data_IF_312466060135
#
_entry.id   IF_312466060135
#
_cell.length_a   1.000
_cell.length_b   1.000
_cell.length_c   1.000
_cell.angle_alpha   90.00
_cell.angle_beta   90.00
_cell.angle_gamma   90.00
#
_symmetry.space_group_name_H-M   'P 1'
#
loop_
_entity.id
_entity.type
_entity.pdbx_description
1 polymer ?
#
# COMPACT_ATOMS: atom_id res chain seq x y z
N UNK A 1 -36.37 -9.56 -5.38
CA UNK A 1 -36.01 -10.20 -5.86
C UNK A 1 -35.93 -10.00 -7.00
N UNK A 2 -34.88 -9.30 -7.79
CA UNK A 2 -35.32 -8.61 -9.71
C UNK A 2 -35.56 -9.60 -10.24
N UNK A 3 -36.03 -10.69 -9.93
CA UNK A 3 -36.66 -11.92 -10.95
C UNK A 3 -35.78 -11.81 -11.86
N UNK A 4 -34.59 -11.39 -12.67
CA UNK A 4 -33.64 -11.45 -13.54
C UNK A 4 -32.44 -12.38 -13.14
N UNK A 5 -31.89 -13.62 -13.94
CA UNK A 5 -31.22 -14.15 -13.63
C UNK A 5 -30.24 -13.38 -14.16
N UNK A 6 -28.75 -13.90 -13.04
CA UNK A 6 -27.74 -13.65 -12.84
C UNK A 6 -27.00 -13.00 -14.71
N UNK A 7 -27.06 -13.82 -14.98
CA UNK A 7 -26.47 -14.03 -16.54
C UNK A 7 -27.18 -13.40 -17.38
N UNK A 8 -27.89 -13.23 -17.49
CA UNK A 8 -28.94 -12.51 -18.52
C UNK A 8 -28.58 -10.65 -18.15
N UNK A 9 -28.45 -10.33 -17.06
CA UNK A 9 -27.60 -8.61 -16.44
C UNK A 9 -26.42 -8.40 -16.80
N UNK A 10 -25.84 -9.41 -16.58
CA UNK A 10 -24.41 -9.36 -16.61
C UNK A 10 -23.35 -9.92 -17.53
N UNK A 11 -22.59 -9.75 -18.17
CA UNK A 11 -21.36 -10.26 -19.36
C UNK A 11 -20.23 -10.11 -18.05
N UNK A 12 -19.54 -11.22 -17.83
CA UNK A 12 -18.48 -11.39 -17.71
C UNK A 12 -17.46 -10.64 -18.18
N UNK A 13 -16.75 -9.79 -17.84
CA UNK A 13 -15.55 -9.34 -18.44
C UNK A 13 -14.12 -10.19 -18.90
N UNK A 14 -14.38 -11.05 -17.55
CA UNK A 14 -13.15 -12.16 -17.59
C UNK A 14 -13.70 -13.21 -16.99
N UNK A 15 -12.99 -14.75 -17.24
CA UNK A 15 -13.22 -16.15 -17.00
C UNK A 15 -13.51 -15.51 -15.84
N UNK A 16 -14.11 -16.54 -14.42
CA UNK A 16 -14.33 -16.67 -13.27
C UNK A 16 -13.29 -17.12 -12.37
N UNK A 17 -12.48 -16.60 -12.06
CA UNK A 17 -10.93 -17.24 -11.59
C UNK A 17 -11.14 -16.58 -10.17
N UNK A 18 -10.69 -18.14 -9.56
CA UNK A 18 -10.92 -17.91 -7.35
C UNK A 18 -10.15 -16.47 -7.31
N UNK A 19 -10.59 -15.68 -6.46
CA UNK A 19 -10.22 -14.41 -5.84
C UNK A 19 -10.28 -15.27 -4.42
N UNK A 20 -8.83 -14.42 -4.07
CA UNK A 20 -8.69 -14.61 -2.52
C UNK A 20 -9.79 -14.05 -1.57
N UNK A 21 -9.87 -14.77 -0.45
CA UNK A 21 -10.84 -13.84 0.60
C UNK A 21 -10.69 -12.61 0.97
N UNK A 22 -9.67 -12.18 0.97
CA UNK A 22 -8.73 -10.29 1.37
C UNK A 22 -9.57 -10.25 0.22
N UNK A 23 -9.42 -10.27 -0.90
CA UNK A 23 -10.04 -9.41 -2.47
C UNK A 23 -11.61 -9.55 -2.53
N UNK A 24 -11.64 -11.01 -1.86
CA UNK A 24 -13.20 -10.80 -1.84
C UNK A 24 -14.11 -10.11 -1.12
N UNK A 25 -13.32 -9.46 0.02
CA UNK A 25 -13.58 -9.14 1.33
C UNK A 25 -13.40 -7.64 1.01
N UNK A 26 -12.71 -7.05 0.09
CA UNK A 26 -12.25 -5.56 -0.29
C UNK A 26 -12.97 -5.40 -1.23
N UNK A 27 -13.57 -6.21 -1.89
CA UNK A 27 -14.27 -5.89 -3.69
C UNK A 27 -16.01 -5.48 -2.41
N UNK A 28 -16.44 -6.75 -1.53
CA UNK A 28 -17.41 -6.45 -0.98
C UNK A 28 -17.65 -4.93 0.10
N UNK A 29 -16.43 -4.43 0.27
CA UNK A 29 -16.12 -2.97 1.18
C UNK A 29 -16.55 -1.96 0.07
N UNK A 30 -15.86 -2.05 -1.35
CA UNK A 30 -16.16 -1.11 -1.87
C UNK A 30 -17.66 -0.83 -2.79
N UNK A 31 -18.23 -2.13 -3.09
CA UNK A 31 -20.20 -1.92 -3.08
C UNK A 31 -20.42 -1.69 -2.24
N UNK A 32 -20.25 -1.74 -0.82
CA UNK A 32 -21.11 -1.72 -0.09
C UNK A 32 -20.81 0.00 0.43
N UNK A 33 -20.00 0.33 0.06
CA UNK A 33 -19.23 1.66 0.16
C UNK A 33 -20.29 2.61 -0.92
N UNK A 34 -20.41 2.49 -2.07
CA UNK A 34 -20.99 2.64 -3.00
C UNK A 34 -22.30 2.90 -2.64
N UNK A 35 -22.97 1.19 -2.71
CA UNK A 35 -24.52 1.46 -2.13
C UNK A 35 -25.08 2.18 -0.65
N UNK A 36 -23.90 2.33 -0.27
CA UNK A 36 -24.22 3.17 1.28
C UNK A 36 -24.78 4.65 0.80
N UNK A 37 -24.28 4.84 -0.44
CA UNK A 37 -23.67 6.49 -1.00
C UNK A 37 -24.84 6.88 -2.08
N UNK A 38 -25.17 5.77 -2.25
CA UNK A 38 -26.78 5.68 -3.19
C UNK A 38 -28.11 5.71 -2.73
N UNK A 39 -28.02 4.88 -1.12
CA UNK A 39 -28.83 5.29 -0.13
C UNK A 39 -28.93 6.66 0.45
N UNK A 40 -28.03 7.36 0.58
CA UNK A 40 -27.63 8.41 0.86
C UNK A 40 -28.16 9.54 0.34
N UNK A 41 -27.94 9.10 -1.08
CA UNK A 41 -28.95 9.92 -2.34
C UNK A 41 -29.78 9.89 -2.22
N UNK A 42 -30.59 8.80 -1.47
CA UNK A 42 -32.09 8.27 -1.74
C UNK A 42 -32.58 7.65 -3.44
N UNK A 43 -31.39 7.04 -3.83
CA UNK A 43 -31.86 6.51 -4.78
C UNK A 43 -32.07 5.26 -4.59
N UNK A 44 -31.74 4.63 -4.16
CA UNK A 44 -32.20 3.43 -3.50
C UNK A 44 -32.61 3.24 -1.97
N UNK A 45 -33.86 2.45 -1.40
CA UNK A 45 -33.83 2.68 -0.29
C UNK A 45 -32.91 1.97 0.91
N UNK A 46 -32.15 0.66 0.63
CA UNK A 46 -31.34 -0.07 1.87
C UNK A 46 -30.03 -0.58 0.26
N UNK A 47 -29.21 -0.42 1.38
CA UNK A 47 -27.95 -1.03 0.83
C UNK A 47 -28.18 -2.45 1.16
N UNK A 48 -28.43 -3.27 0.19
CA UNK A 48 -28.23 -5.07 -0.44
C UNK A 48 -26.94 -5.51 0.16
N UNK A 49 -25.94 -4.92 -0.11
CA UNK A 49 -24.83 -5.78 0.54
C UNK A 49 -24.58 -5.79 2.11
N UNK A 50 -25.25 -4.98 3.02
CA UNK A 50 -25.25 -5.10 4.37
C UNK A 50 -25.57 -6.61 4.71
N UNK A 51 -26.67 -7.24 3.98
CA UNK A 51 -27.35 -8.91 4.32
C UNK A 51 -26.11 -9.69 3.44
N UNK A 52 -25.14 -9.41 2.88
CA UNK A 52 -24.35 -10.48 2.13
C UNK A 52 -23.26 -10.69 3.91
N UNK A 53 -22.47 -11.54 4.05
CA UNK A 53 -21.35 -11.72 5.01
C UNK A 53 -20.15 -12.59 3.93
N UNK A 54 -18.89 -11.42 3.91
CA UNK A 54 -18.09 -11.62 3.46
C UNK A 54 -17.29 -12.58 4.14
N UNK A 55 -16.32 -12.99 3.00
CA UNK A 55 -15.96 -14.46 4.00
C UNK A 55 -14.53 -13.81 4.72
N UNK A 56 -14.01 -14.80 5.45
CA UNK A 56 -13.19 -14.44 7.14
C UNK A 56 -12.11 -14.47 6.42
N UNK A 57 -11.37 -13.23 6.42
CA UNK A 57 -9.68 -13.07 6.07
C UNK A 57 -8.75 -13.80 7.35
N UNK A 58 -8.36 -14.54 7.34
CA UNK A 58 -7.40 -14.85 8.46
C UNK A 58 -6.25 -13.90 8.41
N UNK A 59 -5.78 -13.30 9.19
CA UNK A 59 -4.29 -12.94 10.03
C UNK A 59 -3.05 -13.74 9.64
N UNK A 60 -2.79 -13.39 8.58
CA UNK A 60 -1.17 -13.90 8.49
C UNK A 60 -0.30 -13.16 8.83
N UNK A 61 0.89 -13.15 10.29
CA UNK A 61 1.73 -12.56 10.08
C UNK A 61 2.95 -12.37 9.53
N UNK A 62 3.52 -11.21 9.13
CA UNK A 62 4.00 -10.98 8.23
C UNK A 62 5.27 -11.49 8.86
N UNK A 63 5.99 -11.87 7.76
CA UNK A 63 7.97 -12.52 7.93
C UNK A 63 8.71 -11.27 8.49
N UNK A 64 9.40 -11.26 9.54
CA UNK A 64 10.11 -10.20 9.42
C UNK A 64 11.48 -10.79 9.98
N UNK A 65 12.67 -9.80 10.03
CA UNK A 65 14.42 -10.23 9.87
C UNK A 65 13.86 -9.69 11.70
N UNK A 66 14.56 -11.05 12.39
CA UNK A 66 14.95 -10.96 13.92
C UNK A 66 16.65 -9.70 13.40
N UNK A 67 16.93 -9.58 14.59
CA UNK A 67 18.08 -9.04 15.16
C UNK A 67 19.09 -9.78 14.05
N UNK A 68 19.33 -11.18 14.69
CA UNK A 68 20.35 -11.45 13.98
C UNK A 68 20.17 -12.17 12.44
N UNK A 69 19.58 -12.00 12.09
CA UNK A 69 18.76 -11.91 10.46
C UNK A 69 19.23 -10.24 9.82
N UNK A 70 18.71 -9.94 10.88
CA UNK A 70 19.09 -8.22 10.14
C UNK A 70 20.71 -7.79 9.95
N UNK A 71 21.38 -8.35 11.15
CA UNK A 71 23.25 -8.06 10.97
C UNK A 71 23.35 -9.14 10.18
N UNK A 72 23.02 -10.11 9.57
CA UNK A 72 23.54 -11.08 8.92
C UNK A 72 23.36 -10.56 7.29
N UNK A 73 22.34 -9.84 7.36
CA UNK A 73 22.16 -9.05 5.84
C UNK A 73 22.59 -8.15 6.22
N UNK A 74 23.29 -6.91 6.89
CA UNK A 74 24.26 -5.97 6.66
C UNK A 74 25.53 -6.58 5.71
N UNK A 75 26.09 -7.46 7.15
CA UNK A 75 27.31 -8.36 6.56
C UNK A 75 27.25 -8.61 5.38
N UNK A 76 26.54 -9.11 4.75
CA UNK A 76 26.39 -9.84 3.08
C UNK A 76 26.11 -8.21 2.14
N UNK A 77 25.49 -6.87 2.40
CA UNK A 77 25.40 -5.72 1.87
C UNK A 77 26.76 -4.97 1.54
N UNK A 78 27.96 -5.53 1.73
CA UNK A 78 29.17 -5.46 1.97
C UNK A 78 29.77 -5.55 0.65
N UNK A 79 29.55 -7.23 -0.20
CA UNK A 79 29.50 -7.94 -0.81
C UNK A 79 28.58 -6.94 -2.19
N UNK A 80 27.67 -6.40 -1.75
CA UNK A 80 26.72 -5.52 -3.08
C UNK A 80 27.24 -4.58 -3.46
N UNK A 81 26.45 -4.37 -5.06
CA UNK A 81 26.80 -2.76 -5.28
C UNK A 81 26.42 -2.00 -4.49
N UNK A 82 26.91 -1.11 -4.01
CA UNK A 82 26.90 0.45 -3.79
C UNK A 82 25.40 1.15 -3.41
N UNK A 83 24.54 1.00 -4.39
CA UNK A 83 23.31 1.36 -4.84
C UNK A 83 22.51 0.54 -4.01
N UNK A 84 22.45 -1.17 -3.92
CA UNK A 84 21.81 -1.82 -3.24
C UNK A 84 22.36 -1.55 -1.45
N UNK A 85 23.12 -1.96 -1.69
CA UNK A 85 23.75 -2.04 -0.09
C UNK A 85 23.13 -0.49 0.87
N UNK A 86 23.36 0.61 -0.31
CA UNK A 86 22.68 1.79 0.13
C UNK A 86 20.95 2.02 0.47
N UNK A 87 20.25 1.45 -0.51
CA UNK A 87 18.58 1.55 -0.07
C UNK A 87 18.41 0.53 1.08
N UNK A 88 19.35 -0.99 0.99
CA UNK A 88 18.75 -1.92 2.06
C UNK A 88 19.16 -1.10 3.25
N UNK A 89 20.18 -0.75 3.60
CA UNK A 89 20.65 -0.13 4.57
C UNK A 89 19.71 0.95 5.12
N UNK A 90 19.46 1.89 4.25
CA UNK A 90 18.27 3.19 4.51
C UNK A 90 17.26 2.75 5.10
N UNK A 91 16.70 1.42 4.22
CA UNK A 91 15.58 0.75 4.45
C UNK A 91 15.22 0.28 6.24
N UNK A 92 16.83 -0.47 6.44
CA UNK A 92 16.95 -1.42 8.07
C UNK A 92 16.88 0.00 9.00
N UNK A 93 17.30 0.98 8.68
CA UNK A 93 17.75 2.52 9.29
C UNK A 93 16.96 3.33 9.73
N UNK A 94 15.93 3.50 8.58
CA UNK A 94 15.41 4.39 8.81
C UNK A 94 13.41 4.72 8.50
N UNK A 95 13.49 2.83 8.28
CA UNK A 95 11.89 2.45 7.91
C UNK A 95 10.84 3.33 6.97
N UNK A 96 11.54 3.55 6.26
CA UNK A 96 10.90 4.23 4.92
C UNK A 96 10.21 3.51 4.04
N UNK A 97 9.00 3.75 4.21
CA UNK A 97 8.38 3.17 2.76
C UNK A 97 8.79 3.21 1.08
N UNK A 98 9.48 2.53 0.73
CA UNK A 98 9.66 2.35 -0.99
C UNK A 98 9.35 3.55 -1.48
N UNK A 99 7.83 3.86 -1.26
CA UNK A 99 7.83 5.30 -2.42
C UNK A 99 8.26 6.38 -1.71
N UNK A 100 8.64 6.36 -0.72
CA UNK A 100 9.23 7.84 0.54
C UNK A 100 10.88 7.55 0.09
N UNK A 101 11.63 6.58 0.55
CA UNK A 101 12.90 6.10 -0.55
C UNK A 101 13.08 6.65 -1.93
N UNK A 102 12.11 6.32 -2.90
CA UNK A 102 12.50 6.79 -4.32
C UNK A 102 11.62 7.94 -4.37
N UNK A 103 11.02 8.82 -3.83
CA UNK A 103 10.92 9.97 -3.54
C UNK A 103 12.08 11.31 -2.89
N UNK A 104 13.47 10.63 -2.33
CA UNK A 104 14.15 11.05 -1.64
C UNK A 104 14.89 12.60 -2.82
N UNK A 105 15.09 13.58 -2.34
CA UNK A 105 16.05 14.39 -3.09
C UNK A 105 17.34 14.50 -2.38
N UNK A 106 18.48 15.50 -2.43
CA UNK A 106 19.29 15.75 -2.16
C UNK A 106 19.46 16.87 -1.16
N UNK A 107 17.88 18.25 -1.51
CA UNK A 107 17.94 19.03 -0.48
C UNK A 107 16.94 18.36 1.21
N UNK A 108 16.65 16.71 0.75
CA UNK A 108 15.99 16.33 1.64
C UNK A 108 17.32 15.68 3.37
N UNK A 109 18.43 16.00 2.65
CA UNK A 109 19.15 15.28 3.56
C UNK A 109 20.20 16.30 4.24
N UNK A 110 20.31 16.05 5.44
CA UNK A 110 21.08 17.04 5.75
C UNK A 110 22.50 16.06 6.50
N UNK A 111 23.51 15.84 6.10
CA UNK A 111 24.59 15.34 6.49
C UNK A 111 25.55 15.98 7.70
N UNK A 112 25.37 17.03 8.04
CA UNK A 112 25.99 17.66 9.06
C UNK A 112 25.19 17.12 10.39
N UNK A 113 24.09 16.94 10.59
CA UNK A 113 23.07 16.86 11.92
C UNK A 113 22.73 15.12 11.31
N UNK A 114 22.55 14.29 10.61
CA UNK A 114 22.27 12.76 10.28
C UNK A 114 20.99 12.87 9.89
N UNK A 115 20.41 13.67 9.74
CA UNK A 115 18.97 13.90 9.32
C UNK A 115 18.41 13.78 7.68
N UNK A 116 17.44 12.96 7.50
CA UNK A 116 16.52 12.99 6.71
C UNK A 116 15.43 13.25 6.49
N UNK A 117 14.57 13.90 5.74
CA UNK A 117 13.33 14.40 5.94
C UNK A 117 12.18 14.26 4.87
N UNK A 118 11.11 13.44 5.22
CA UNK A 118 10.54 13.08 3.87
C UNK A 118 9.75 14.03 3.95
N UNK A 119 9.65 14.51 2.67
CA UNK A 119 8.49 15.00 2.34
C UNK A 119 7.67 14.65 0.63
N UNK A 120 8.01 13.29 0.29
CA UNK A 120 7.33 13.20 -1.01
C UNK A 120 7.37 11.47 -1.32
N UNK A 121 6.70 11.32 -1.81
CA UNK A 121 6.54 9.81 -2.07
C UNK A 121 6.15 9.53 -3.97
N UNK A 122 7.09 8.71 -4.36
CA UNK A 122 7.23 8.67 -5.89
C UNK A 122 6.49 7.22 -6.21
N UNK A 123 5.75 7.21 -6.99
CA UNK A 123 4.41 5.88 -7.32
C UNK A 123 5.02 5.47 -8.87
N UNK A 124 4.85 4.62 -9.13
CA UNK A 124 4.94 3.93 -10.53
C UNK A 124 3.16 3.33 -10.84
N UNK A 125 2.52 4.13 -11.80
CA UNK A 125 1.13 3.17 -12.15
C UNK A 125 1.51 3.00 -13.81
N UNK A 126 1.11 1.88 -14.04
CA UNK A 126 1.13 1.82 -15.58
C UNK A 126 0.35 2.56 -16.57
N UNK A 127 0.39 2.75 -17.98
CA UNK A 127 0.10 3.87 -18.33
C UNK A 127 0.32 5.30 -17.84
N UNK A 128 0.33 5.74 -16.75
CA UNK A 128 0.14 6.93 -16.29
C UNK A 128 2.24 7.07 -16.01
N UNK A 129 3.12 6.18 -16.08
CA UNK A 129 4.43 6.43 -16.01
C UNK A 129 4.81 6.46 -14.47
N UNK A 130 5.92 7.06 -13.76
CA UNK A 130 6.27 7.82 -12.85
C UNK A 130 5.91 9.45 -12.00
N UNK A 131 5.36 9.00 -11.28
CA UNK A 131 5.08 10.21 -10.55
C UNK A 131 5.03 10.85 -8.89
N UNK A 132 4.82 11.86 -8.74
CA UNK A 132 5.58 12.25 -7.37
C UNK A 132 4.16 12.67 -6.72
N UNK A 133 3.92 11.85 -5.30
CA UNK A 133 2.79 12.82 -4.55
C UNK A 133 3.94 13.39 -3.34
N UNK A 134 3.44 14.62 -2.87
CA UNK A 134 3.50 15.29 -2.01
C UNK A 134 2.57 14.70 -0.75
N UNK A 135 3.41 14.70 0.64
CA UNK A 135 2.71 14.26 1.47
C UNK A 135 1.46 14.87 1.71
N UNK A 136 0.14 14.32 1.57
CA UNK A 136 -1.25 15.19 1.64
C UNK A 136 -1.35 15.78 2.88
N UNK A 137 -0.45 15.96 4.20
CA UNK A 137 -1.02 16.67 5.31
C UNK A 137 0.41 16.69 5.81
N UNK A 138 0.49 17.97 6.78
CA UNK A 138 1.80 18.57 7.57
C UNK A 138 1.66 17.61 8.47
N UNK A 139 1.11 16.48 9.19
CA UNK A 139 1.26 15.21 9.58
C UNK A 139 2.34 14.07 9.18
N UNK A 140 2.53 14.42 7.40
CA UNK A 140 3.22 12.78 6.78
C UNK A 140 4.99 13.40 7.01
N UNK A 141 5.27 14.55 6.87
CA UNK A 141 6.31 15.23 6.83
C UNK A 141 6.94 15.08 8.24
N UNK A 142 8.43 14.31 8.47
CA UNK A 142 8.68 13.93 9.14
C UNK A 142 10.22 13.67 9.09
N UNK A 143 10.80 13.96 10.00
CA UNK A 143 12.16 14.44 9.72
C UNK A 143 13.23 13.13 10.99
N UNK A 144 14.11 11.98 10.30
CA UNK A 144 14.71 10.73 11.27
C UNK A 144 15.86 11.08 10.92
N UNK A 145 16.33 10.70 12.34
CA UNK A 145 17.91 10.69 12.50
C UNK A 145 18.54 9.40 12.14
N UNK A 146 19.59 9.51 11.32
CA UNK A 146 20.40 7.91 11.36
C UNK A 146 21.05 8.02 11.97
N UNK A 147 21.62 6.76 12.24
CA UNK A 147 22.83 6.53 13.14
C UNK A 147 24.06 6.83 11.94
N UNK A 148 24.83 7.25 12.98
CA UNK A 148 26.00 7.78 12.53
C UNK A 148 27.82 6.65 12.57
#
# INVERSE_FOLDING_TARGET
MLGIRFDTGFVLSRPVESLTNKTIKHHHRLISSILNQAVFWQVIMDNPATRVRPPRVERTEAKFLDEKQAAKLLEYLDNESWQNSTMIKMFIYSGLRRGEMCGLEWSDIDFENHLITIRRSSQYVPGKGIFTKETKTETSDRTIKLPS
#
